data_IF_894698400131
#
_entry.id   IF_894698400131
#
_cell.length_a   1.000
_cell.length_b   1.000
_cell.length_c   1.000
_cell.angle_alpha   90.00
_cell.angle_beta   90.00
_cell.angle_gamma   90.00
#
_symmetry.space_group_name_H-M   'P 1'
#
loop_
_entity.id
_entity.type
_entity.pdbx_description
1 polymer ?
#
# COMPACT_ATOMS: atom_id res chain seq x y z
N UNK A 1 7.42 9.60 -4.58
CA UNK A 1 6.78 9.86 -5.92
C UNK A 1 7.10 8.25 -6.07
N UNK A 2 6.65 7.43 -7.09
CA UNK A 2 6.93 5.99 -7.20
C UNK A 2 8.58 5.55 -7.88
N UNK A 3 9.13 6.68 -8.54
CA UNK A 3 11.02 7.23 -8.70
C UNK A 3 11.51 7.32 -7.79
N UNK A 4 11.15 8.30 -7.18
CA UNK A 4 12.15 8.78 -5.91
C UNK A 4 12.28 7.36 -4.65
N UNK A 5 10.88 6.79 -4.43
CA UNK A 5 11.44 5.67 -3.49
C UNK A 5 12.26 4.40 -4.69
N UNK A 6 12.10 4.53 -5.99
CA UNK A 6 12.99 3.61 -6.49
C UNK A 6 14.26 3.57 -6.19
N UNK A 7 14.75 5.13 -6.49
CA UNK A 7 15.75 5.83 -6.48
C UNK A 7 16.54 5.39 -4.70
N UNK A 8 15.72 5.44 -4.13
CA UNK A 8 15.62 5.60 -2.69
C UNK A 8 16.47 3.88 -2.38
N UNK A 9 15.70 3.13 -2.89
CA UNK A 9 16.05 1.57 -2.85
C UNK A 9 17.16 1.30 -3.40
N UNK A 10 17.66 1.54 -4.60
CA UNK A 10 18.87 1.39 -5.33
C UNK A 10 20.01 1.70 -4.51
N UNK A 11 20.12 3.14 -3.89
CA UNK A 11 20.51 3.72 -2.84
C UNK A 11 21.03 3.22 -1.78
N UNK A 12 19.81 2.49 -1.32
CA UNK A 12 20.03 2.47 0.54
C UNK A 12 19.56 1.10 1.13
N UNK A 13 18.85 0.30 0.15
CA UNK A 13 18.48 -1.40 0.24
C UNK A 13 20.09 -2.17 1.12
N UNK A 14 20.12 -2.71 1.98
CA UNK A 14 21.08 -3.10 2.71
C UNK A 14 21.68 -2.50 3.10
N UNK A 15 22.13 -1.60 3.16
CA UNK A 15 22.94 -0.23 4.02
C UNK A 15 23.46 -0.05 5.03
N UNK A 16 24.01 0.06 6.04
CA UNK A 16 24.45 -0.24 7.23
C UNK A 16 24.57 -1.92 7.46
N UNK A 17 25.40 -2.56 6.94
CA UNK A 17 25.15 -4.18 7.15
C UNK A 17 23.86 -4.67 7.37
N UNK A 18 23.19 -4.40 6.31
CA UNK A 18 21.76 -5.09 6.19
C UNK A 18 20.73 -4.37 7.15
N UNK A 19 20.95 -3.49 7.79
CA UNK A 19 19.96 -2.43 8.52
C UNK A 19 18.86 -1.65 8.39
N UNK A 20 19.47 -1.32 6.51
CA UNK A 20 18.50 -0.70 5.74
C UNK A 20 17.88 -1.58 5.37
N UNK A 21 16.66 -1.63 5.08
CA UNK A 21 15.53 -1.56 4.16
C UNK A 21 14.56 -0.83 3.44
N UNK A 22 14.22 -0.39 2.34
CA UNK A 22 13.51 0.69 1.44
C UNK A 22 12.34 -0.45 1.19
N UNK A 23 11.24 0.37 1.58
CA UNK A 23 9.81 0.26 1.20
C UNK A 23 8.95 0.79 0.25
N UNK A 24 7.61 1.08 -0.08
CA UNK A 24 7.16 1.49 -0.93
C UNK A 24 6.19 2.10 0.42
N UNK A 25 6.13 3.34 0.54
CA UNK A 25 5.34 4.02 1.66
C UNK A 25 3.56 4.98 0.90
N UNK A 26 2.47 4.25 0.70
CA UNK A 26 1.05 4.72 0.66
C UNK A 26 0.42 5.19 1.14
N UNK A 27 -0.40 6.43 0.43
CA UNK A 27 -1.02 7.08 1.53
C UNK A 27 -2.85 5.78 1.41
N UNK A 28 -3.10 6.13 2.68
CA UNK A 28 -4.88 5.61 2.20
C UNK A 28 -5.36 5.87 1.06
N UNK A 29 -6.26 4.92 0.46
CA UNK A 29 -6.99 4.78 -0.39
C UNK A 29 -8.52 5.38 -0.05
N UNK A 30 -8.29 6.77 -0.51
CA UNK A 30 -9.47 7.46 -0.30
C UNK A 30 -9.74 8.58 -1.58
N UNK A 31 -10.94 9.43 -1.51
CA UNK A 31 -11.37 9.86 -3.05
C UNK A 31 -10.49 10.39 -3.70
N UNK A 32 -9.03 10.63 -2.75
CA UNK A 32 -8.19 11.87 -3.53
C UNK A 32 -6.96 10.78 -4.31
N UNK A 33 -7.28 9.98 -3.94
CA UNK A 33 -6.30 9.17 -4.50
C UNK A 33 -6.17 8.64 -5.53
N UNK A 34 -5.46 7.90 -6.97
CA UNK A 34 -5.51 7.27 -8.03
C UNK A 34 -5.26 5.82 -7.83
N UNK A 35 -6.62 5.08 -7.67
CA UNK A 35 -5.99 3.26 -7.40
C UNK A 35 -5.47 2.53 -8.22
N UNK A 36 -4.81 3.26 -9.74
CA UNK A 36 -4.22 1.95 -10.59
C UNK A 36 -2.25 2.42 -10.05
N UNK A 37 -2.52 3.73 -9.46
CA UNK A 37 -1.26 3.39 -8.73
C UNK A 37 -0.77 2.50 -8.14
N UNK A 38 -1.80 2.26 -7.00
CA UNK A 38 -1.71 1.05 -6.15
C UNK A 38 -1.24 -0.48 -6.88
N UNK A 39 -2.25 -0.49 -8.26
CA UNK A 39 -1.64 -2.05 -8.95
C UNK A 39 0.09 -1.65 -9.11
N UNK A 40 0.38 -0.31 -9.95
CA UNK A 40 1.88 0.34 -10.09
C UNK A 40 2.95 -0.36 -9.14
N UNK A 41 2.09 0.12 -7.81
CA UNK A 41 3.33 0.47 -6.74
C UNK A 41 3.33 -1.65 -6.19
N UNK A 42 2.20 -1.96 -6.43
CA UNK A 42 2.12 -3.50 -5.85
C UNK A 42 3.56 -4.19 -6.56
N UNK A 43 3.36 -4.32 -8.23
CA UNK A 43 3.06 -4.78 -9.08
C UNK A 43 4.85 -4.60 -8.94
N UNK A 44 6.37 -3.29 -8.91
CA UNK A 44 6.91 -2.87 -8.76
C UNK A 44 7.91 -3.33 -7.30
N UNK A 45 6.49 -3.09 -6.23
CA UNK A 45 7.41 -4.06 -4.88
C UNK A 45 7.92 -5.79 -5.20
N UNK A 46 6.42 -6.36 -5.75
CA UNK A 46 7.21 -7.47 -6.23
C UNK A 46 8.10 -7.74 -7.44
N UNK A 47 7.88 -6.79 -7.72
CA UNK A 47 9.40 -7.37 -8.88
C UNK A 47 10.70 -6.81 -8.46
N UNK A 48 10.90 -5.90 -7.10
CA UNK A 48 12.07 -5.44 -6.29
C UNK A 48 12.11 -6.11 -5.76
N UNK A 49 11.42 -7.02 -4.88
CA UNK A 49 11.62 -7.53 -3.20
C UNK A 49 11.35 -6.66 -2.82
N UNK A 50 10.39 -5.54 -2.98
CA UNK A 50 10.13 -4.67 -1.52
C UNK A 50 9.19 -4.63 -0.83
N UNK A 51 8.63 -4.17 0.28
CA UNK A 51 7.65 -4.53 1.20
C UNK A 51 6.71 -2.77 1.09
N UNK A 52 5.69 -3.06 1.19
CA UNK A 52 4.93 -1.76 1.46
C UNK A 52 3.77 -1.66 2.36
N UNK A 53 4.22 -0.13 3.02
CA UNK A 53 3.08 0.32 4.42
C UNK A 53 2.14 0.91 3.73
N UNK A 54 1.10 0.91 4.31
CA UNK A 54 -0.28 1.90 3.79
C UNK A 54 -1.59 2.12 5.09
N UNK A 55 -2.15 3.46 4.96
CA UNK A 55 -2.75 3.34 6.27
C UNK A 55 -3.97 2.42 5.40
N UNK A 56 -4.55 1.80 6.24
CA UNK A 56 -5.65 0.98 5.74
C UNK A 56 -7.29 1.25 6.67
N UNK A 57 -8.25 0.99 6.81
CA UNK A 57 -9.58 1.09 7.07
C UNK A 57 -9.50 1.54 8.50
N UNK A 58 -8.93 2.87 8.35
CA UNK A 58 -9.03 3.56 9.56
C UNK A 58 -9.99 4.22 10.40
N UNK A 59 -11.26 4.81 9.44
CA UNK A 59 -12.26 5.62 9.58
C UNK A 59 -13.42 4.98 8.49
N UNK A 60 -14.70 5.25 8.80
CA UNK A 60 -16.17 4.12 8.25
C UNK A 60 -15.90 4.87 7.01
N UNK A 61 -15.75 6.03 6.85
CA UNK A 61 -15.89 7.01 5.42
C UNK A 61 -15.15 6.06 4.06
N UNK A 62 -13.91 5.01 4.97
CA UNK A 62 -12.87 4.34 3.63
C UNK A 62 -13.56 3.27 3.67
N UNK A 63 -14.58 2.93 3.78
CA UNK A 63 -15.87 1.61 3.45
C UNK A 63 -16.85 2.11 2.98
N UNK A 64 -17.05 3.65 2.56
CA UNK A 64 -17.75 4.01 1.56
C UNK A 64 -17.33 4.69 0.19
N UNK A 65 -16.12 4.80 0.53
CA UNK A 65 -15.05 4.94 -0.86
C UNK A 65 -14.97 4.12 -1.54
N UNK A 66 -14.59 2.89 -0.80
CA UNK A 66 -14.46 1.33 -1.31
C UNK A 66 -16.05 1.12 -1.94
N UNK A 67 -17.37 1.16 -1.43
CA UNK A 67 -18.39 1.00 -2.42
C UNK A 67 -18.40 2.12 -3.05
N UNK A 68 -18.14 3.17 -3.22
CA UNK A 68 -18.07 4.01 -4.57
C UNK A 68 -17.34 3.67 -5.89
N UNK A 69 -16.18 2.67 -5.16
CA UNK A 69 -15.39 1.79 -6.27
C UNK A 69 -16.19 0.72 -6.90
N UNK A 70 -16.76 0.11 -5.99
CA UNK A 70 -17.32 -1.44 -6.58
C UNK A 70 -17.05 -2.22 -5.53
N UNK A 71 -16.85 -1.91 -4.25
CA UNK A 71 -16.24 -2.96 -3.33
C UNK A 71 -17.02 -3.05 -2.02
N UNK A 72 -17.12 -4.45 -1.39
CA UNK A 72 -17.90 -4.10 -0.07
C UNK A 72 -17.47 -3.57 0.91
N UNK A 73 -16.00 -3.80 1.16
CA UNK A 73 -14.79 -3.07 2.28
C UNK A 73 -13.76 -2.56 1.75
N UNK A 74 -13.09 -1.90 2.48
CA UNK A 74 -12.09 -1.00 2.62
C UNK A 74 -10.81 -2.49 2.14
N UNK A 75 -11.00 -3.73 2.89
CA UNK A 75 -10.20 -4.67 2.82
C UNK A 75 -10.33 -5.24 1.27
N UNK A 76 -11.20 -5.12 0.96
CA UNK A 76 -11.59 -6.03 -0.30
C UNK A 76 -11.03 -4.88 -1.96
N UNK A 77 -11.47 -4.04 -1.83
CA UNK A 77 -10.41 -2.93 -2.24
C UNK A 77 -9.13 -2.78 -2.10
N UNK A 78 -8.11 -2.93 -1.37
CA UNK A 78 -6.83 -3.22 -0.93
C UNK A 78 -6.44 -4.75 -1.72
N UNK A 79 -7.37 -5.65 -1.52
CA UNK A 79 -7.01 -6.76 -2.30
C UNK A 79 -6.81 -6.90 -3.51
N UNK A 80 -8.33 -6.55 -4.32
CA UNK A 80 -8.47 -6.10 -5.17
C UNK A 80 -6.97 -5.53 -6.17
N UNK A 81 -6.59 -4.77 -5.56
CA UNK A 81 -5.20 -4.08 -5.79
C UNK A 81 -4.13 -4.71 -5.87
N UNK A 82 -3.98 -5.88 -4.90
CA UNK A 82 -3.03 -6.03 -4.64
C UNK A 82 -1.77 -5.64 -2.93
N UNK A 83 -2.50 -5.05 -2.65
CA UNK A 83 -1.90 -4.24 -1.58
C UNK A 83 -2.00 -5.39 -0.50
N UNK A 84 -2.83 -6.35 -0.14
CA UNK A 84 -2.53 -7.40 0.89
C UNK A 84 -1.53 -8.72 0.73
N UNK A 85 -1.23 -8.61 1.65
CA UNK A 85 0.19 -9.62 1.26
C UNK A 85 1.19 -10.10 2.26
N UNK A 86 2.22 -10.54 2.22
CA UNK A 86 2.95 -11.37 3.44
C UNK A 86 4.29 -9.95 3.63
N UNK A 87 4.26 -9.71 2.67
CA UNK A 87 5.52 -8.20 2.70
C UNK A 87 4.44 -6.70 3.01
N UNK A 88 3.34 -6.89 3.48
CA UNK A 88 2.66 -5.67 3.65
C UNK A 88 2.12 -5.14 5.13
N UNK A 89 2.64 -3.82 5.31
CA UNK A 89 2.06 -3.40 6.59
C UNK A 89 1.34 -2.53 6.74
N UNK A 90 -0.27 -2.70 7.38
CA UNK A 90 -1.58 -1.99 7.13
C UNK A 90 -1.68 -1.02 8.65
N UNK A 91 -1.44 -0.23 8.39
CA UNK A 91 -1.96 0.81 9.48
C UNK A 91 -3.35 0.62 9.91
N UNK A 92 -3.92 0.73 11.54
CA UNK A 92 -4.93 1.25 12.12
C UNK A 92 -6.02 -0.43 11.97
N UNK A 93 -6.34 -0.39 10.82
CA UNK A 93 -7.48 -1.50 10.28
C UNK A 93 -8.59 -1.57 11.10
N UNK A 94 -8.98 -0.77 11.93
CA UNK A 94 -10.48 0.08 12.88
C UNK A 94 -11.09 -0.75 12.82
N UNK A 95 -11.62 -0.40 11.36
CA UNK A 95 -12.88 -0.58 10.65
C UNK A 95 -13.10 -1.89 9.79
N UNK A 96 -12.03 -2.71 9.93
CA UNK A 96 -11.88 -4.10 8.83
C UNK A 96 -13.02 -4.80 8.67
N UNK A 97 -13.50 -5.45 7.61
CA UNK A 97 -14.74 -6.25 7.53
C UNK A 97 -16.33 -5.65 8.28
N UNK A 98 -16.68 -4.03 8.62
CA UNK A 98 -17.41 -4.11 9.43
C UNK A 98 -18.15 -3.09 8.33
#
# INVERSE_FOLDING_TARGET
GIEGTLAAHERWEGAGDGRLQVWFGCRSAEPASNPDLYDEVTALARERDMGLTIHLAELPHDNDYARAQGHRTHIEFAHAHGLLGPRSVLAHCTIADT
#
